data_IF_082609322352
#
_entry.id   IF_082609322352
#
_cell.length_a   1.000
_cell.length_b   1.000
_cell.length_c   1.000
_cell.angle_alpha   90.00
_cell.angle_beta   90.00
_cell.angle_gamma   90.00
#
_symmetry.space_group_name_H-M   'P 1'
#
loop_
_entity.id
_entity.type
_entity.pdbx_description
1 polymer ?
#
# COMPACT_ATOMS: atom_id res chain seq x y z
N UNK A 1 27.07 49.39 -44.60
CA UNK A 1 26.17 48.71 -43.18
C UNK A 1 25.30 48.00 -43.38
N UNK A 2 25.39 46.78 -42.86
CA UNK A 2 24.68 45.56 -42.12
C UNK A 2 24.90 44.69 -41.12
N UNK A 3 25.63 45.04 -40.03
CA UNK A 3 26.10 44.00 -38.88
C UNK A 3 25.34 43.67 -37.85
N UNK A 4 23.96 44.40 -37.39
CA UNK A 4 23.35 44.39 -36.45
C UNK A 4 22.57 43.29 -35.99
N UNK A 5 21.53 42.27 -37.55
CA UNK A 5 20.80 41.72 -37.50
C UNK A 5 21.38 39.99 -36.93
N UNK A 6 22.49 39.86 -37.22
CA UNK A 6 23.20 38.71 -36.76
C UNK A 6 23.03 38.19 -35.54
N UNK A 7 23.45 39.51 -34.54
CA UNK A 7 23.50 40.02 -32.87
C UNK A 7 22.65 39.16 -32.08
N UNK A 8 21.02 39.48 -32.67
CA UNK A 8 20.39 39.46 -32.00
C UNK A 8 19.41 38.00 -31.90
N UNK A 9 20.14 37.48 -32.89
CA UNK A 9 19.26 35.97 -33.05
C UNK A 9 20.32 35.07 -32.46
N UNK A 10 21.03 34.95 -31.85
CA UNK A 10 21.96 34.59 -30.97
C UNK A 10 21.57 34.35 -28.87
N UNK A 11 21.41 35.82 -29.33
CA UNK A 11 20.91 36.40 -27.65
C UNK A 11 19.41 35.63 -27.40
N UNK A 12 18.52 35.62 -28.30
CA UNK A 12 17.38 34.78 -28.61
C UNK A 12 17.12 33.71 -28.09
N UNK A 13 17.80 32.82 -28.96
CA UNK A 13 18.70 31.21 -28.85
C UNK A 13 19.28 30.92 -27.51
N UNK A 14 20.04 31.86 -27.02
CA UNK A 14 21.09 31.91 -25.71
C UNK A 14 19.88 31.62 -24.48
N UNK A 15 18.73 32.78 -24.93
CA UNK A 15 18.21 32.76 -23.50
C UNK A 15 16.92 31.49 -23.34
N UNK A 16 16.29 31.52 -24.78
CA UNK A 16 15.01 30.15 -24.65
C UNK A 16 16.00 28.66 -24.30
N UNK A 17 17.48 28.63 -24.48
CA UNK A 17 17.95 27.35 -23.46
C UNK A 17 18.23 27.92 -22.48
N UNK A 18 19.05 28.81 -21.66
CA UNK A 18 18.80 28.77 -20.43
C UNK A 18 17.56 28.74 -19.72
N UNK A 19 16.49 28.97 -20.31
CA UNK A 19 15.05 29.06 -19.77
C UNK A 19 14.43 27.67 -19.76
N UNK A 20 14.77 26.58 -21.10
CA UNK A 20 14.49 25.29 -20.74
C UNK A 20 15.76 24.54 -19.86
N UNK A 21 16.82 24.77 -19.76
CA UNK A 21 17.64 24.32 -18.47
C UNK A 21 17.34 24.61 -17.39
N UNK A 22 16.50 25.48 -17.00
CA UNK A 22 16.08 25.86 -15.38
C UNK A 22 14.37 25.40 -15.26
N UNK A 23 13.67 25.45 -16.49
CA UNK A 23 12.08 24.62 -16.03
C UNK A 23 12.64 22.78 -16.02
N UNK A 24 13.96 22.35 -16.58
CA UNK A 24 14.41 21.04 -15.93
C UNK A 24 15.16 20.89 -15.16
N UNK A 25 15.25 21.55 -13.73
CA UNK A 25 16.17 21.39 -13.02
C UNK A 25 14.69 21.66 -11.55
N UNK A 26 13.42 22.44 -12.29
CA UNK A 26 12.01 21.76 -11.39
C UNK A 26 12.04 20.51 -11.18
N UNK A 27 11.83 19.69 -12.05
CA UNK A 27 11.43 18.35 -12.22
C UNK A 27 12.03 17.27 -11.42
N UNK A 28 13.12 18.05 -10.76
CA UNK A 28 14.14 16.53 -10.03
C UNK A 28 14.04 17.06 -8.39
N UNK A 29 13.99 17.78 -8.00
CA UNK A 29 13.56 18.39 -6.41
C UNK A 29 12.48 17.93 -6.17
N UNK A 30 11.98 16.58 -5.45
CA UNK A 30 11.15 15.95 -4.65
C UNK A 30 11.51 16.52 -3.39
N UNK A 31 11.57 17.77 -2.89
CA UNK A 31 11.92 18.35 -1.70
C UNK A 31 11.55 17.39 -0.74
N UNK A 32 12.85 16.54 -0.23
CA UNK A 32 12.59 16.23 0.89
C UNK A 32 12.28 17.08 2.07
N UNK A 33 11.18 17.03 3.29
CA UNK A 33 10.82 17.78 4.05
C UNK A 33 11.90 18.53 5.00
N UNK A 34 11.98 19.81 5.44
CA UNK A 34 12.90 20.61 6.35
C UNK A 34 12.85 20.49 7.69
N UNK A 35 11.97 19.57 8.27
CA UNK A 35 11.21 19.76 9.72
C UNK A 35 12.52 19.02 10.26
N UNK A 36 13.75 19.92 10.77
CA UNK A 36 14.58 20.00 11.75
C UNK A 36 14.37 18.66 12.70
N UNK A 37 12.67 18.51 13.56
CA UNK A 37 12.46 17.56 14.66
C UNK A 37 12.17 16.36 14.41
N UNK A 38 12.00 16.23 13.12
CA UNK A 38 11.52 14.99 12.55
C UNK A 38 12.71 13.79 12.61
N UNK A 39 12.57 12.18 12.81
CA UNK A 39 13.79 11.36 13.04
C UNK A 39 13.31 10.32 12.03
N UNK A 40 13.82 10.52 11.01
CA UNK A 40 14.02 9.33 9.83
C UNK A 40 14.01 8.43 10.43
N UNK A 41 12.36 7.63 10.30
CA UNK A 41 12.52 6.29 10.62
C UNK A 41 11.95 4.93 9.49
N UNK A 42 13.03 3.98 9.08
CA UNK A 42 12.54 2.95 8.12
C UNK A 42 11.78 3.54 6.51
N UNK A 43 12.54 5.19 6.18
CA UNK A 43 12.59 5.02 4.96
C UNK A 43 13.78 5.22 3.84
N UNK A 44 13.00 4.39 3.44
CA UNK A 44 13.83 2.91 2.48
C UNK A 44 13.42 3.26 0.98
N UNK A 45 14.57 3.48 0.01
CA UNK A 45 13.93 3.46 -1.16
C UNK A 45 13.90 2.06 -1.94
N UNK A 46 12.70 1.78 -2.66
CA UNK A 46 11.62 2.59 -2.61
C UNK A 46 10.83 2.48 -1.51
N UNK A 47 10.14 3.16 -0.96
CA UNK A 47 9.52 3.66 0.34
C UNK A 47 8.15 2.06 0.54
N UNK A 48 7.23 2.64 -0.66
CA UNK A 48 6.35 1.55 -0.72
C UNK A 48 6.36 -0.13 -1.11
N UNK A 49 6.91 -1.17 -1.16
CA UNK A 49 6.83 -2.14 -1.38
C UNK A 49 5.65 -3.01 -2.77
N UNK A 50 6.65 -2.99 -3.99
CA UNK A 50 6.02 -3.07 -5.18
C UNK A 50 6.04 -1.56 -5.82
N UNK A 51 5.94 -0.01 -5.89
CA UNK A 51 4.96 0.53 -5.99
C UNK A 51 5.97 1.17 -7.02
N UNK A 52 6.98 1.02 -6.87
CA UNK A 52 7.77 1.41 -8.61
C UNK A 52 7.57 0.55 -9.97
N UNK A 53 6.98 -0.93 -9.44
CA UNK A 53 6.36 -1.39 -10.40
C UNK A 53 5.37 -1.52 -10.98
N UNK A 54 4.15 -0.79 -10.52
CA UNK A 54 2.36 -0.33 -10.68
C UNK A 54 3.17 0.26 -12.23
N UNK A 55 3.58 1.04 -12.55
CA UNK A 55 3.21 1.63 -14.11
C UNK A 55 3.76 0.53 -14.96
N UNK A 56 4.49 -0.46 -14.75
CA UNK A 56 4.73 -1.36 -15.82
C UNK A 56 3.52 -2.49 -15.69
N UNK A 57 3.23 -2.43 -13.97
CA UNK A 57 2.40 -4.02 -14.15
C UNK A 57 1.02 -3.26 -15.10
N UNK A 58 0.79 -1.82 -14.84
CA UNK A 58 -0.54 -1.09 -15.45
C UNK A 58 -1.11 -1.55 -17.24
N UNK A 59 0.81 -1.91 -17.79
CA UNK A 59 0.78 -1.55 -19.37
C UNK A 59 1.02 -3.27 -19.82
N UNK A 60 0.65 -4.21 -18.41
CA UNK A 60 0.49 -5.46 -18.84
C UNK A 60 -1.10 -5.63 -19.44
N UNK A 61 -1.22 -6.81 -20.62
CA UNK A 61 -2.42 -7.24 -20.17
C UNK A 61 -3.20 -8.16 -19.70
N UNK A 62 -4.05 -8.08 -18.91
CA UNK A 62 -4.68 -8.90 -17.94
C UNK A 62 -5.78 -9.70 -18.51
N UNK A 63 -5.54 -10.97 -17.82
CA UNK A 63 -7.04 -11.75 -18.09
C UNK A 63 -7.32 -12.29 -16.84
N UNK A 64 -8.90 -12.29 -16.18
CA UNK A 64 -9.31 -13.52 -15.47
C UNK A 64 -8.60 -15.16 -15.29
N UNK A 65 -8.95 -15.06 -13.57
CA UNK A 65 -8.47 -16.55 -14.01
C UNK A 65 -9.39 -17.03 -12.64
N UNK A 66 -9.14 -18.12 -12.02
CA UNK A 66 -10.13 -18.26 -10.25
C UNK A 66 -8.67 -18.88 -9.28
N UNK A 67 -9.21 -18.42 -8.12
CA UNK A 67 -8.63 -19.23 -7.51
C UNK A 67 -7.92 -20.33 -7.26
N UNK A 68 -8.75 -21.42 -7.80
CA UNK A 68 -9.07 -22.70 -7.24
C UNK A 68 -7.89 -22.93 -8.80
N UNK A 69 -7.79 -22.28 -9.73
CA UNK A 69 -7.22 -22.79 -10.83
C UNK A 69 -5.71 -22.12 -10.44
N UNK A 70 -4.97 -21.08 -9.54
CA UNK A 70 -4.15 -20.44 -9.41
C UNK A 70 -3.48 -21.04 -8.31
N UNK A 71 -3.86 -21.08 -6.94
CA UNK A 71 -3.82 -21.68 -5.64
C UNK A 71 -2.70 -22.98 -5.46
N UNK A 72 -2.83 -24.17 -6.38
CA UNK A 72 -2.22 -25.25 -6.55
C UNK A 72 -0.40 -24.81 -7.26
N UNK A 73 -0.63 -23.39 -7.49
CA UNK A 73 0.68 -22.76 -7.62
C UNK A 73 1.12 -21.81 -7.04
N UNK A 74 0.43 -21.73 -5.88
CA UNK A 74 1.12 -19.92 -5.61
C UNK A 74 2.13 -20.82 -3.95
N UNK A 75 3.19 -20.59 -4.00
CA UNK A 75 4.08 -20.66 -2.96
C UNK A 75 4.26 -20.13 -1.94
N UNK A 76 4.35 -19.25 -2.24
CA UNK A 76 4.79 -17.53 -1.12
C UNK A 76 3.43 -17.03 -1.23
N UNK A 77 2.61 -16.17 -2.19
CA UNK A 77 1.28 -15.40 -1.84
C UNK A 77 -0.21 -16.53 -1.34
N UNK A 78 0.33 -17.75 -1.76
CA UNK A 78 -0.90 -18.74 -1.28
C UNK A 78 -2.10 -18.35 -0.08
N UNK A 79 -1.30 -17.48 1.28
CA UNK A 79 -2.45 -17.24 2.15
C UNK A 79 -2.87 -15.48 2.12
N UNK A 80 -2.13 -15.00 1.04
CA UNK A 80 -2.37 -13.78 1.02
C UNK A 80 -3.57 -13.45 -0.21
N UNK A 81 -3.52 -14.41 -1.17
CA UNK A 81 -4.23 -14.24 -2.52
C UNK A 81 -5.76 -15.30 -1.96
N UNK A 82 -6.43 -14.86 -1.38
CA UNK A 82 -7.89 -15.85 -1.15
C UNK A 82 -8.81 -15.20 -2.30
N UNK A 83 -8.49 -14.72 -3.31
CA UNK A 83 -9.24 -14.11 -4.24
C UNK A 83 -9.36 -14.33 -5.78
N UNK A 84 -10.47 -14.47 -6.51
CA UNK A 84 -9.45 -14.58 -8.13
C UNK A 84 -9.27 -13.57 -8.54
N UNK A 85 -7.86 -13.92 -8.64
CA UNK A 85 -6.56 -12.97 -9.41
C UNK A 85 -6.97 -12.82 -10.72
N UNK A 86 -6.57 -12.21 -11.13
CA UNK A 86 -5.70 -11.43 -12.63
C UNK A 86 -4.47 -11.96 -12.72
N UNK A 87 -4.27 -12.70 -14.42
CA UNK A 87 -2.50 -13.46 -14.61
C UNK A 87 -2.56 -12.52 -15.33
N UNK A 88 -1.04 -11.79 -16.26
CA UNK A 88 -0.63 -11.97 -17.40
C UNK A 88 -1.37 -12.82 -18.83
N UNK A 89 -1.71 -12.04 -19.72
CA UNK A 89 -2.17 -12.32 -20.75
C UNK A 89 -0.94 -13.15 -21.34
N UNK A 90 -0.98 -14.47 -22.11
CA UNK A 90 -0.13 -15.04 -22.68
C UNK A 90 -0.16 -14.42 -23.66
N UNK A 91 0.83 -13.36 -24.42
CA UNK A 91 1.28 -12.50 -25.74
C UNK A 91 1.12 -13.34 -26.98
N UNK A 92 1.29 -14.67 -26.85
CA UNK A 92 1.28 -15.61 -28.56
C UNK A 92 1.48 -16.91 -28.27
N UNK A 93 1.88 -17.54 -26.88
CA UNK A 93 2.00 -18.95 -26.76
C UNK A 93 1.43 -19.21 -25.60
N UNK A 94 0.96 -20.63 -25.60
CA UNK A 94 0.07 -21.06 -24.67
C UNK A 94 0.96 -21.85 -22.95
N UNK A 95 1.13 -20.69 -22.76
CA UNK A 95 1.87 -20.65 -21.37
C UNK A 95 0.89 -21.41 -20.62
N UNK A 96 1.55 -22.65 -19.73
CA UNK A 96 0.58 -22.77 -18.79
C UNK A 96 0.65 -22.10 -17.85
N UNK A 97 -0.44 -21.84 -17.00
CA UNK A 97 -0.79 -20.82 -15.90
C UNK A 97 -0.15 -21.11 -15.01
N UNK A 98 0.64 -22.55 -14.15
CA UNK A 98 1.32 -22.62 -13.64
C UNK A 98 2.40 -22.07 -13.76
N UNK A 99 3.23 -22.19 -15.13
CA UNK A 99 4.36 -20.91 -15.37
C UNK A 99 4.35 -19.62 -14.73
N UNK A 100 3.13 -18.92 -15.47
CA UNK A 100 2.60 -17.97 -15.38
C UNK A 100 2.61 -17.02 -13.42
N UNK A 101 1.87 -18.47 -12.87
CA UNK A 101 1.51 -18.01 -11.39
C UNK A 101 3.19 -18.08 -10.86
N UNK A 102 3.64 -18.86 -10.58
CA UNK A 102 5.54 -19.71 -10.39
C UNK A 102 5.74 -17.91 -10.90
N UNK A 103 6.12 -16.81 -11.81
CA UNK A 103 6.62 -16.10 -12.53
C UNK A 103 6.07 -14.91 -11.57
N UNK A 104 4.95 -14.90 -11.48
CA UNK A 104 4.31 -13.76 -10.55
C UNK A 104 4.74 -13.72 -9.19
N UNK A 105 4.76 -15.45 -8.53
CA UNK A 105 4.88 -15.29 -7.41
C UNK A 105 6.31 -15.19 -7.02
N UNK A 106 7.53 -15.76 -7.64
CA UNK A 106 9.01 -15.52 -7.18
C UNK A 106 9.17 -13.85 -7.64
N UNK A 107 8.39 -12.95 -8.81
CA UNK A 107 8.59 -11.74 -8.71
C UNK A 107 8.33 -10.98 -7.51
N UNK A 108 6.97 -11.40 -6.80
CA UNK A 108 6.54 -11.12 -5.29
C UNK A 108 7.46 -11.11 -4.33
N UNK A 109 8.08 -12.59 -4.29
CA UNK A 109 9.15 -12.88 -3.44
C UNK A 109 10.09 -11.92 -3.57
N UNK A 110 10.77 -12.26 -4.49
CA UNK A 110 11.96 -11.00 -4.69
C UNK A 110 12.26 -9.51 -4.48
N UNK A 111 10.73 -8.95 -4.55
CA UNK A 111 10.47 -7.92 -3.81
C UNK A 111 10.09 -7.70 -2.16
N UNK A 112 9.48 -8.58 -1.93
CA UNK A 112 9.58 -9.14 -0.47
C UNK A 112 10.62 -8.80 0.23
N UNK A 113 11.72 -9.69 -0.32
CA UNK A 113 12.99 -9.94 0.29
C UNK A 113 14.03 -8.19 -0.03
N UNK A 114 13.82 -7.87 -0.90
CA UNK A 114 14.35 -6.29 -1.38
C UNK A 114 13.99 -5.37 -0.15
N UNK A 115 12.80 -5.46 -0.48
CA UNK A 115 11.84 -4.35 0.70
C UNK A 115 12.65 -4.68 2.18
N UNK A 116 12.26 -5.64 2.77
CA UNK A 116 13.01 -6.45 3.93
C UNK A 116 14.37 -5.70 3.98
N UNK A 117 15.22 -6.59 3.37
CA UNK A 117 16.34 -6.26 3.75
C UNK A 117 16.28 -4.51 3.45
N UNK A 118 15.81 -3.36 3.03
CA UNK A 118 16.03 -2.19 3.09
C UNK A 118 15.67 -1.80 4.38
N UNK A 119 14.56 -2.59 4.60
CA UNK A 119 14.48 -2.47 6.30
C UNK A 119 15.30 -2.53 7.93
N UNK A 120 16.13 -3.34 7.32
CA UNK A 120 17.35 -4.02 8.18
C UNK A 120 16.54 -5.61 8.55
N UNK A 121 15.31 -5.95 8.19
CA UNK A 121 15.16 -7.37 8.30
C UNK A 121 16.29 -7.96 7.61
N UNK A 122 16.12 -9.12 8.17
CA UNK A 122 16.61 -10.63 7.46
C UNK A 122 15.71 -11.43 7.11
N UNK A 123 15.10 -11.33 5.72
CA UNK A 123 14.52 -12.18 4.78
C UNK A 123 14.30 -13.46 5.55
N UNK A 124 15.04 -14.65 5.36
CA UNK A 124 15.46 -15.69 5.98
C UNK A 124 15.12 -15.97 7.28
N UNK A 125 14.96 -14.56 8.28
CA UNK A 125 14.42 -15.44 9.51
C UNK A 125 12.41 -15.15 9.35
N UNK A 126 11.77 -14.51 8.19
CA UNK A 126 10.81 -14.07 8.12
C UNK A 126 10.00 -15.20 6.55
N UNK A 127 10.51 -16.48 6.65
CA UNK A 127 10.20 -17.48 5.38
C UNK A 127 8.55 -17.47 5.28
N UNK A 128 8.29 -17.49 6.26
CA UNK A 128 6.04 -17.95 6.17
C UNK A 128 5.79 -16.41 7.17
N UNK A 129 5.89 -15.63 6.26
CA UNK A 129 4.96 -14.56 6.55
C UNK A 129 3.90 -14.15 6.79
N UNK A 130 2.90 -15.25 6.31
CA UNK A 130 1.33 -15.53 6.77
C UNK A 130 1.10 -15.88 8.15
N UNK A 131 2.19 -16.31 8.93
CA UNK A 131 2.16 -17.25 10.27
C UNK A 131 2.78 -15.65 11.08
N UNK A 132 3.95 -14.93 10.72
CA UNK A 132 4.53 -14.21 11.63
C UNK A 132 4.22 -13.32 12.44
N UNK A 133 5.23 -13.59 13.51
CA UNK A 133 4.50 -12.12 14.44
C UNK A 133 4.73 -10.39 14.32
N UNK A 134 5.42 -10.56 13.55
CA UNK A 134 5.90 -9.07 12.98
C UNK A 134 4.67 -8.74 11.79
N UNK A 135 4.36 -7.34 12.59
CA UNK A 135 2.60 -6.82 11.04
C UNK A 135 3.85 -6.14 10.26
N UNK A 136 4.85 -5.80 10.69
CA UNK A 136 5.65 -4.76 9.31
C UNK A 136 5.85 -6.25 8.58
N UNK A 137 6.41 -6.95 8.92
CA UNK A 137 6.94 -8.20 7.96
C UNK A 137 5.61 -8.87 7.44
N UNK A 138 4.20 -9.07 7.88
CA UNK A 138 3.07 -9.26 7.17
C UNK A 138 2.68 -8.06 6.40
N UNK A 139 2.99 -6.75 6.68
CA UNK A 139 2.13 -6.22 6.29
C UNK A 139 3.16 -5.46 4.65
N UNK A 140 4.18 -5.90 4.51
CA UNK A 140 5.01 -6.01 3.52
C UNK A 140 4.94 -6.72 2.63
N UNK A 141 4.75 -8.20 3.07
CA UNK A 141 3.98 -9.86 2.32
C UNK A 141 3.12 -9.25 1.47
N UNK A 142 1.52 -8.75 2.23
CA UNK A 142 0.20 -8.69 1.67
C UNK A 142 0.56 -7.51 0.45
N UNK A 143 1.41 -6.21 0.60
CA UNK A 143 1.08 -5.33 -0.31
C UNK A 143 2.16 -5.74 -1.38
N UNK A 144 3.02 -6.68 -1.22
CA UNK A 144 3.77 -7.27 -2.74
C UNK A 144 3.04 -8.52 -3.27
N UNK A 145 2.49 -9.21 -2.48
CA UNK A 145 1.25 -10.08 -3.02
C UNK A 145 -0.04 -9.60 -4.05
N UNK A 146 -0.32 -8.58 -3.20
CA UNK A 146 -1.79 -7.96 -3.94
C UNK A 146 -1.12 -6.51 -5.13
N UNK A 147 0.24 -6.97 -5.20
CA UNK A 147 0.94 -5.88 -6.53
C UNK A 147 1.05 -6.96 -7.64
N UNK A 148 1.25 -7.54 -7.34
CA UNK A 148 1.50 -8.52 -8.44
C UNK A 148 0.37 -9.59 -8.85
N UNK A 149 -0.70 -9.89 -7.66
CA UNK A 149 -1.73 -10.70 -8.06
C UNK A 149 -3.06 -9.76 -7.33
N UNK A 150 -3.45 -8.94 -8.56
CA UNK A 150 -4.30 -8.45 -8.95
C UNK A 150 -5.54 -8.92 -8.80
N UNK A 151 -6.64 -8.66 -8.23
CA UNK A 151 -7.95 -9.22 -8.25
C UNK A 151 -8.37 -9.25 -9.83
N UNK A 152 -9.20 -9.69 -10.13
CA UNK A 152 -10.04 -9.65 -11.30
C UNK A 152 -11.44 -8.93 -11.26
N UNK A 153 -11.48 -8.73 -11.87
CA UNK A 153 -12.61 -7.59 -11.92
C UNK A 153 -13.93 -8.30 -11.58
N UNK A 154 -14.92 -7.84 -10.68
CA UNK A 154 -15.86 -8.33 -10.87
C UNK A 154 -16.87 -9.10 -11.54
N UNK A 155 -17.42 -10.55 -11.66
CA UNK A 155 -18.37 -10.76 -12.89
C UNK A 155 -17.62 -11.31 -13.74
N UNK A 156 -16.30 -10.97 -13.75
CA UNK A 156 -15.54 -11.40 -15.11
C UNK A 156 -15.22 -12.77 -15.47
N UNK A 157 -15.29 -13.97 -16.39
CA UNK A 157 -15.26 -15.41 -16.96
C UNK A 157 -13.46 -15.66 -16.93
N UNK A 158 -13.48 -16.87 -16.84
CA UNK A 158 -12.04 -16.69 -16.89
C UNK A 158 -11.30 -17.06 -18.10
N UNK A 159 -10.04 -16.50 -18.48
CA UNK A 159 -9.84 -16.19 -20.08
C UNK A 159 -10.24 -15.01 -20.54
N UNK A 160 -11.10 -14.08 -20.14
CA UNK A 160 -11.41 -12.67 -19.95
C UNK A 160 -10.53 -11.55 -20.12
N UNK A 161 -10.42 -10.55 -20.54
CA UNK A 161 -9.39 -9.23 -20.33
C UNK A 161 -10.17 -8.66 -19.09
N UNK A 162 -9.19 -8.16 -18.29
CA UNK A 162 -9.24 -7.50 -17.14
C UNK A 162 -8.48 -6.09 -16.97
N UNK A 163 -8.99 -5.37 -17.03
CA UNK A 163 -8.09 -4.06 -16.11
C UNK A 163 -7.69 -4.99 -15.10
N UNK A 164 -6.23 -4.06 -14.81
CA UNK A 164 -5.24 -4.43 -13.63
C UNK A 164 -5.37 -3.25 -12.91
N UNK A 165 -6.18 -4.01 -11.41
CA UNK A 165 -6.44 -3.69 -10.12
C UNK A 165 -5.50 -3.11 -9.44
N UNK A 166 -5.26 -1.94 -9.42
CA UNK A 166 -4.32 -1.76 -8.49
C UNK A 166 -4.68 -2.28 -7.14
N UNK A 167 -3.73 -1.95 -5.78
CA UNK A 167 -3.79 -1.93 -4.51
C UNK A 167 -4.76 -1.20 -3.55
N UNK A 168 -5.60 -1.27 -2.90
CA UNK A 168 -6.63 -0.59 -2.01
C UNK A 168 -5.37 0.44 -1.20
N UNK A 169 -5.48 1.95 -0.88
CA UNK A 169 -4.76 2.76 0.14
C UNK A 169 -4.58 2.15 1.29
N UNK A 170 -5.13 0.92 1.63
CA UNK A 170 -5.31 0.65 3.19
C UNK A 170 -4.21 -0.48 3.40
N UNK A 171 -4.05 -0.93 2.23
CA UNK A 171 -2.46 -1.93 2.29
C UNK A 171 -1.61 -0.92 1.96
N UNK A 172 -1.22 0.11 1.80
CA UNK A 172 -0.16 1.11 2.38
C UNK A 172 -0.65 1.45 3.70
N UNK A 173 -1.49 2.31 4.19
CA UNK A 173 -1.95 2.70 5.53
C UNK A 173 -1.71 1.33 6.66
N UNK A 174 -1.73 0.16 6.40
CA UNK A 174 -1.37 -0.48 7.13
C UNK A 174 -0.22 -1.02 7.29
N UNK A 175 0.55 -0.97 5.97
CA UNK A 175 2.46 -1.05 6.30
C UNK A 175 3.19 0.00 6.93
N UNK A 176 2.76 1.64 6.28
CA UNK A 176 3.20 2.87 7.47
C UNK A 176 3.05 2.25 8.92
N UNK A 177 1.75 1.91 8.93
CA UNK A 177 1.48 1.73 10.47
C UNK A 177 2.34 0.84 11.38
N UNK A 178 2.30 -0.79 10.50
CA UNK A 178 2.69 -1.43 10.93
C UNK A 178 4.48 -1.26 11.25
N UNK A 179 5.20 -1.01 10.05
CA UNK A 179 6.49 -0.37 10.33
C UNK A 179 7.01 0.48 10.78
N UNK A 180 6.04 1.37 11.21
CA UNK A 180 6.20 2.59 11.93
C UNK A 180 7.24 3.67 11.17
N UNK A 181 6.44 3.79 9.88
CA UNK A 181 7.22 4.08 8.86
C UNK A 181 6.97 5.73 8.88
N UNK A 182 8.03 6.51 9.23
CA UNK A 182 8.11 8.07 9.29
C UNK A 182 9.00 8.45 8.73
N UNK A 183 8.48 9.01 7.87
CA UNK A 183 10.03 9.66 6.36
C UNK A 183 9.40 11.30 6.43
N UNK A 184 10.34 12.28 6.38
CA UNK A 184 10.50 13.37 6.98
C UNK A 184 9.69 14.29 6.26
N UNK A 185 9.89 13.79 5.19
CA UNK A 185 9.84 14.46 4.09
C UNK A 185 8.05 14.62 2.85
N UNK A 186 7.30 13.61 4.14
CA UNK A 186 5.93 13.83 3.98
C UNK A 186 5.84 12.18 2.47
N UNK A 187 6.77 12.08 2.21
CA UNK A 187 6.96 10.94 1.15
C UNK A 187 5.95 9.72 1.31
N UNK A 188 5.62 9.52 2.70
CA UNK A 188 4.75 8.38 2.99
C UNK A 188 3.64 8.37 3.32
N UNK A 189 3.44 9.35 1.84
CA UNK A 189 1.79 9.03 0.90
C UNK A 189 1.41 7.46 0.48
N UNK A 190 0.23 7.09 0.69
CA UNK A 190 -0.41 5.63 -0.27
C UNK A 190 -0.88 6.24 -1.57
N UNK A 191 -1.18 7.57 -1.74
CA UNK A 191 -2.18 7.88 -3.03
C UNK A 191 -1.33 9.47 -2.95
N UNK A 192 -0.83 9.49 -4.63
CA UNK A 192 -0.78 10.50 -5.19
C UNK A 192 -1.36 11.80 -6.20
N UNK A 193 -1.58 12.42 -6.13
CA UNK A 193 -2.61 13.46 -6.81
C UNK A 193 -1.50 14.22 -7.44
N UNK A 194 -1.86 14.37 -8.94
CA UNK A 194 -0.89 15.19 -9.66
C UNK A 194 -1.72 16.17 -10.58
N UNK A 195 -1.90 17.33 -10.73
CA UNK A 195 -2.84 18.05 -11.54
C UNK A 195 -2.21 18.11 -13.05
N UNK A 196 -2.48 17.16 -14.13
CA UNK A 196 -2.20 17.21 -15.44
C UNK A 196 -2.75 18.47 -15.93
N UNK A 197 -1.62 19.16 -16.81
CA UNK A 197 -2.11 21.13 -16.88
C UNK A 197 -3.16 21.33 -17.80
N UNK A 198 -4.12 20.37 -17.94
CA UNK A 198 -5.33 20.89 -18.50
C UNK A 198 -6.85 20.24 -17.30
N UNK A 199 -6.33 20.18 -16.24
CA UNK A 199 -7.50 20.07 -15.12
C UNK A 199 -7.94 18.39 -14.96
N UNK A 200 -6.99 17.66 -15.34
CA UNK A 200 -7.43 16.18 -14.59
C UNK A 200 -6.16 15.88 -14.24
N UNK A 201 -7.02 14.94 -13.14
CA UNK A 201 -6.23 14.87 -12.08
C UNK A 201 -6.19 13.44 -12.35
N UNK A 202 -4.43 13.53 -11.97
CA UNK A 202 -3.54 11.85 -12.05
C UNK A 202 -3.19 11.75 -11.24
N UNK A 203 -3.83 10.20 -10.60
CA UNK A 203 -3.53 9.19 -9.46
C UNK A 203 -2.41 8.45 -9.47
N UNK A 204 -1.68 8.42 -9.11
CA UNK A 204 -0.60 7.72 -8.72
C UNK A 204 -0.43 6.82 -7.74
N UNK A 205 0.22 5.70 -7.38
CA UNK A 205 0.44 4.90 -6.21
C UNK A 205 -0.84 3.98 -6.01
N UNK A 206 -1.52 4.07 -4.68
CA UNK A 206 -2.73 2.77 -4.57
C UNK A 206 -3.93 3.71 -4.77
N UNK A 207 -4.94 2.78 -4.85
CA UNK A 207 -6.50 3.25 -5.22
C UNK A 207 -6.93 3.93 -3.14
N UNK A 208 -7.01 5.03 -3.77
CA UNK A 208 -8.06 5.79 -2.85
C UNK A 208 -8.97 5.42 -1.96
N UNK A 209 -9.34 3.97 -1.58
CA UNK A 209 -10.55 3.10 -0.83
C UNK A 209 -10.12 2.36 -0.06
N UNK A 210 -10.78 1.88 1.02
CA UNK A 210 -10.65 0.89 2.19
C UNK A 210 -10.70 -0.21 1.41
N UNK A 211 -9.79 -1.50 1.82
CA UNK A 211 -10.15 -3.08 1.40
C UNK A 211 -11.07 -3.51 2.70
N UNK A 212 -11.79 -4.25 2.39
CA UNK A 212 -12.28 -5.18 0.99
C UNK A 212 -12.84 -4.08 -0.01
N UNK A 213 -12.53 -4.16 -1.42
CA UNK A 213 -13.11 -3.25 -2.39
C UNK A 213 -13.27 -3.97 -3.40
N UNK A 214 -14.19 -3.24 -4.52
CA UNK A 214 -14.79 -4.33 -5.86
C UNK A 214 -13.41 -3.40 -7.10
N UNK A 215 -13.29 -1.74 -6.50
CA UNK A 215 -12.72 -1.21 -7.20
C UNK A 215 -10.42 -1.57 -7.10
N UNK A 216 -9.97 -2.25 -5.87
CA UNK A 216 -8.58 -1.83 -5.88
C UNK A 216 -8.60 -3.42 -5.36
N UNK A 217 -7.23 -3.80 -5.34
CA UNK A 217 -6.68 -5.23 -4.53
C UNK A 217 -6.30 -5.30 -3.04
N UNK A 218 -7.10 -5.75 -2.37
CA UNK A 218 -6.92 -6.05 -0.94
C UNK A 218 -7.91 -6.95 -0.33
N UNK A 219 -7.02 -7.57 0.73
CA UNK A 219 -7.82 -8.31 1.66
C UNK A 219 -8.47 -6.98 2.26
N UNK A 220 -9.98 -7.86 3.21
CA UNK A 220 -10.59 -6.65 4.29
C UNK A 220 -9.55 -7.10 5.02
N UNK A 221 -8.84 -6.63 6.24
CA UNK A 221 -8.16 -6.51 7.27
C UNK A 221 -8.98 -8.00 8.07
N UNK A 222 -7.94 -9.14 8.30
CA UNK A 222 -8.64 -10.07 8.95
C UNK A 222 -9.10 -8.97 10.39
N UNK A 223 -10.40 -8.68 10.50
CA UNK A 223 -11.31 -8.15 11.92
C UNK A 223 -10.38 -8.89 12.89
N UNK A 224 -9.66 -8.19 13.56
CA UNK A 224 -9.24 -8.66 14.46
C UNK A 224 -10.02 -8.96 15.61
N UNK A 225 -10.60 -10.33 15.30
CA UNK A 225 -11.98 -10.78 16.16
C UNK A 225 -11.03 -10.45 17.38
N UNK A 226 -11.79 -9.51 17.76
CA UNK A 226 -11.53 -8.80 18.78
C UNK A 226 -12.72 -9.16 20.15
N UNK A 227 -11.68 -10.30 20.55
CA UNK A 227 -12.81 -10.86 21.54
C UNK A 227 -13.21 -9.57 22.42
N UNK A 228 -14.51 -9.98 22.41
CA UNK A 228 -15.27 -8.61 23.24
C UNK A 228 -14.77 -9.70 24.62
N UNK A 229 -14.07 -8.02 25.08
CA UNK A 229 -13.61 -7.77 26.40
C UNK A 229 -14.59 -8.18 27.00
N UNK A 230 -14.59 -9.03 27.62
CA UNK A 230 -16.10 -9.73 28.83
C UNK A 230 -16.10 -8.63 30.00
N UNK A 231 -15.34 -8.08 30.28
CA UNK A 231 -15.31 -6.98 31.30
C UNK A 231 -16.01 -5.53 31.03
N UNK A 232 -17.02 -5.33 29.66
CA UNK A 232 -17.65 -4.16 30.27
C UNK A 232 -19.41 -4.64 30.59
N UNK A 233 -19.32 -5.74 31.27
CA UNK A 233 -20.97 -6.41 31.77
C UNK A 233 -21.09 -6.18 33.19
N UNK A 234 -20.17 -5.43 34.31
CA UNK A 234 -20.28 -5.56 35.53
C UNK A 234 -20.62 -4.23 36.11
N UNK A 235 -21.32 -2.93 35.47
CA UNK A 235 -21.48 -2.15 36.46
C UNK A 235 -22.78 -1.71 35.79
N UNK A 236 -24.35 -1.76 36.47
CA UNK A 236 -24.73 -0.88 37.50
C UNK A 236 -25.38 -1.61 38.83
N UNK A 237 -24.86 -1.89 39.59
CA UNK A 237 -25.57 -2.36 40.83
C UNK A 237 -25.15 -2.09 42.05
N UNK A 238 -24.37 -0.86 42.70
CA UNK A 238 -23.72 -0.52 43.40
C UNK A 238 -24.74 1.32 43.69
N UNK A 239 -25.75 1.45 43.40
CA UNK A 239 -26.38 2.49 43.29
C UNK A 239 -27.99 2.46 44.55
N UNK A 240 -28.28 1.31 45.19
CA UNK A 240 -29.51 1.26 45.76
C UNK A 240 -29.43 0.94 47.40
N UNK A 241 -28.67 1.29 48.22
CA UNK A 241 -28.59 0.44 49.27
C UNK A 241 -27.52 1.60 50.74
N UNK A 242 -28.42 2.70 50.61
CA UNK A 242 -28.11 4.10 51.39
C UNK A 242 -29.05 4.47 52.37
N UNK A 243 -30.24 4.11 52.18
CA UNK A 243 -31.70 4.55 53.26
C UNK A 243 -32.01 3.62 53.71
N UNK A 244 -31.26 3.02 55.16
CA UNK A 244 -32.04 2.57 56.47
C UNK A 244 -31.32 2.89 57.97
N UNK A 245 -31.02 3.42 58.31
CA UNK A 245 -30.26 3.35 59.42
C UNK A 245 -31.13 3.81 60.85
N UNK A 246 -31.74 3.30 61.20
CA UNK A 246 -32.51 3.38 62.74
C UNK A 246 -32.29 4.68 63.63
N UNK A 247 -32.97 5.42 64.67
CA UNK A 247 -32.04 6.27 65.51
C UNK A 247 -31.68 5.55 66.72
N UNK A 248 -30.37 5.48 66.99
CA UNK A 248 -30.11 4.72 68.38
C UNK A 248 -30.70 5.46 68.89
N UNK A 249 -31.56 5.81 70.50
CA UNK A 249 -32.07 6.36 71.23
C UNK A 249 -30.61 6.15 72.48
N UNK A 250 -30.31 7.26 73.00
CA UNK A 250 -29.54 7.18 74.36
C UNK A 250 -30.16 7.89 75.50
N UNK A 251 -30.54 7.04 76.27
CA UNK A 251 -31.38 7.16 77.49
C UNK A 251 -30.57 7.58 78.50
N UNK A 252 -30.55 8.37 79.51
CA UNK A 252 -29.73 9.23 80.39
C UNK A 252 -29.44 8.29 81.93
N UNK A 253 -28.87 8.81 81.99
CA UNK A 253 -28.08 8.33 84.20
C UNK A 253 -26.87 9.27 84.31
N UNK A 254 -26.63 9.78 84.80
CA UNK A 254 -26.86 10.50 86.47
C UNK A 254 -26.20 11.85 86.89
#
# INVERSE_FOLDING_TARGET
GRPRMATLRVLVALQLWVDALRTARAAGEELYSQNAICRQHNCVNPLLPGLNDLPKLEQIVWQCTTHKAVSPYLDFCGDAVMYDPALPSPNSSSQAVGAIVKAQDEAATTMYFYHLSGLGYEAWDHERPSADSDECVRSVWRMVCFTYFPKAQAGCRPGHATPYLRPCSSACEQYLAGCAVECCDESASCVFQHSAGGGSQLETGYVQSPGPSARCTGSGAPRAAGRPSPLSLLLPLAGGLLLALPPLGGRGGR
#
